data_IF_529157024705
#
_entry.id   IF_529157024705
#
_cell.length_a   1.000
_cell.length_b   1.000
_cell.length_c   1.000
_cell.angle_alpha   90.00
_cell.angle_beta   90.00
_cell.angle_gamma   90.00
#
_symmetry.space_group_name_H-M   'P 1'
#
loop_
_entity.id
_entity.type
_entity.pdbx_description
1 polymer ?
#
# COMPACT_ATOMS: atom_id res chain seq x y z
N UNK A 1 24.28 35.18 -9.23
CA UNK A 1 25.15 33.75 -9.61
C UNK A 1 24.56 32.40 -8.68
N UNK A 2 23.97 31.15 -9.38
CA UNK A 2 23.78 30.39 -9.06
C UNK A 2 25.79 29.31 -8.64
N UNK A 3 25.62 28.71 -7.29
CA UNK A 3 25.78 26.98 -7.48
C UNK A 3 25.44 26.05 -6.79
N UNK A 4 25.42 25.05 -7.42
CA UNK A 4 25.27 23.83 -7.48
C UNK A 4 26.58 23.06 -6.74
N UNK A 5 26.54 22.20 -5.57
CA UNK A 5 27.11 21.40 -5.94
C UNK A 5 26.92 19.76 -5.05
N UNK A 6 26.48 18.83 -6.05
CA UNK A 6 26.46 17.45 -5.15
C UNK A 6 27.98 16.74 -5.11
N UNK A 7 27.87 15.75 -3.99
CA UNK A 7 28.87 14.63 -4.19
C UNK A 7 30.12 15.09 -4.09
N UNK A 8 30.94 14.57 -3.09
CA UNK A 8 32.07 14.30 -2.38
C UNK A 8 31.70 13.95 -1.34
N UNK A 9 32.05 12.83 -0.78
CA UNK A 9 33.05 12.40 0.39
C UNK A 9 33.50 10.78 0.50
N UNK A 10 34.06 10.90 -0.53
CA UNK A 10 34.73 9.04 -0.31
C UNK A 10 36.02 9.69 0.59
N UNK A 11 36.58 8.38 1.56
CA UNK A 11 37.20 8.79 2.73
C UNK A 11 37.19 9.25 4.17
N UNK A 12 36.72 7.91 4.76
CA UNK A 12 37.61 7.87 6.03
C UNK A 12 37.63 6.61 6.38
N UNK A 13 38.92 5.55 6.31
CA UNK A 13 39.02 4.17 6.77
C UNK A 13 39.97 4.11 8.11
N UNK A 14 39.45 3.86 9.48
CA UNK A 14 40.31 3.56 10.39
C UNK A 14 39.80 2.44 10.73
N UNK A 15 40.69 1.25 11.07
CA UNK A 15 40.73 0.16 11.27
C UNK A 15 41.16 0.10 12.61
N UNK A 16 40.48 -0.42 13.90
CA UNK A 16 40.78 -0.72 14.99
C UNK A 16 40.04 -2.12 15.83
N UNK A 17 40.80 -2.95 15.82
CA UNK A 17 40.81 -4.75 16.03
C UNK A 17 40.44 -4.86 17.49
N UNK A 18 39.78 -6.45 17.70
CA UNK A 18 39.60 -6.82 18.73
C UNK A 18 38.62 -6.04 20.18
N UNK A 19 37.93 -7.95 20.23
CA UNK A 19 37.60 -8.40 21.70
C UNK A 19 36.73 -9.56 21.39
N UNK A 20 36.80 -10.67 21.81
CA UNK A 20 35.67 -11.77 21.05
C UNK A 20 35.04 -11.41 22.81
N UNK A 21 33.97 -12.37 22.68
CA UNK A 21 32.77 -12.68 23.95
C UNK A 21 31.60 -13.34 23.33
N UNK A 22 31.68 -14.32 24.28
CA UNK A 22 31.03 -15.41 23.34
C UNK A 22 29.88 -14.86 24.72
N UNK A 23 28.93 -14.69 24.51
CA UNK A 23 27.69 -14.86 24.97
C UNK A 23 26.87 -15.91 24.85
N UNK A 24 26.93 -17.04 24.89
CA UNK A 24 25.67 -17.90 25.52
C UNK A 24 24.07 -17.22 25.68
N UNK A 25 23.48 -17.23 24.77
CA UNK A 25 22.17 -17.07 25.47
C UNK A 25 21.07 -18.62 24.99
N UNK A 26 21.25 -19.24 26.51
CA UNK A 26 20.55 -20.24 26.64
C UNK A 26 19.18 -19.37 27.37
N UNK A 27 18.80 -19.28 26.44
CA UNK A 27 17.33 -18.09 26.31
C UNK A 27 16.20 -18.77 25.94
N UNK A 28 15.18 -19.82 27.17
CA UNK A 28 13.99 -19.80 26.90
C UNK A 28 13.39 -20.27 25.43
N UNK A 29 13.42 -21.85 25.27
CA UNK A 29 12.35 -21.93 24.72
C UNK A 29 10.81 -21.98 25.29
N UNK A 30 10.35 -20.78 25.19
CA UNK A 30 9.63 -20.25 25.70
C UNK A 30 7.83 -20.89 24.53
N UNK A 31 6.75 -21.23 24.34
CA UNK A 31 6.44 -21.49 23.71
C UNK A 31 5.71 -20.82 22.55
N UNK A 32 6.05 -20.49 21.54
CA UNK A 32 5.45 -19.66 20.50
C UNK A 32 4.27 -20.30 19.63
N UNK A 33 2.73 -20.68 20.76
CA UNK A 33 1.59 -22.14 20.05
C UNK A 33 1.54 -20.73 18.58
N UNK A 34 2.06 -21.15 17.92
CA UNK A 34 1.64 -21.06 16.31
C UNK A 34 0.51 -20.90 15.85
N UNK A 35 -0.86 -20.08 16.18
CA UNK A 35 -1.97 -19.62 16.27
C UNK A 35 -2.27 -19.99 14.76
N UNK A 36 -2.63 -20.23 13.72
CA UNK A 36 -2.98 -19.87 12.63
C UNK A 36 -4.65 -19.90 12.71
N UNK A 37 -4.19 -18.59 13.43
CA UNK A 37 -5.71 -17.49 13.34
C UNK A 37 -5.89 -17.54 11.78
N UNK A 38 -7.36 -17.86 11.33
CA UNK A 38 -8.11 -17.86 10.36
C UNK A 38 -8.23 -15.76 10.34
N UNK A 39 -7.45 -15.36 9.76
CA UNK A 39 -7.74 -13.68 9.35
C UNK A 39 -8.62 -13.93 8.45
N UNK A 40 -9.70 -13.60 8.75
CA UNK A 40 -11.10 -13.14 8.15
C UNK A 40 -10.71 -12.29 7.35
N UNK A 41 -11.45 -11.83 6.05
CA UNK A 41 -11.40 -10.57 5.13
C UNK A 41 -11.05 -9.10 5.88
N UNK A 42 -10.09 -8.50 5.24
CA UNK A 42 -9.78 -7.64 5.81
C UNK A 42 -10.87 -6.34 6.34
N UNK A 43 -10.79 -6.02 7.04
CA UNK A 43 -11.96 -4.75 7.50
C UNK A 43 -12.12 -3.64 6.19
N UNK A 44 -13.64 -3.19 5.73
CA UNK A 44 -14.12 -2.18 5.03
C UNK A 44 -13.33 -0.77 5.49
N UNK A 45 -13.10 0.13 4.79
CA UNK A 45 -12.19 1.20 5.01
C UNK A 45 -13.30 2.23 5.41
N UNK A 46 -13.42 2.76 6.39
CA UNK A 46 -14.34 3.84 7.10
C UNK A 46 -14.12 5.48 6.26
N UNK A 47 -14.82 6.08 6.06
CA UNK A 47 -15.20 6.98 5.73
C UNK A 47 -14.04 8.28 5.80
N UNK A 48 -13.16 8.69 7.02
CA UNK A 48 -12.01 8.67 6.94
C UNK A 48 -10.71 8.36 6.36
N UNK A 49 -10.70 6.92 6.60
CA UNK A 49 -9.48 6.52 5.74
C UNK A 49 -9.80 6.48 3.99
N UNK A 50 -10.97 6.46 3.46
CA UNK A 50 -11.44 6.49 2.25
C UNK A 50 -10.81 8.01 1.60
N UNK A 51 -11.07 8.81 2.52
CA UNK A 51 -10.55 10.55 2.84
C UNK A 51 -8.60 10.54 2.67
N UNK A 52 -8.15 9.43 3.45
CA UNK A 52 -6.58 9.15 3.98
C UNK A 52 -6.04 8.56 2.53
N UNK A 53 -7.07 7.53 1.71
CA UNK A 53 -6.30 6.58 0.66
C UNK A 53 -6.04 7.70 -0.40
N UNK A 54 -7.14 8.87 -1.12
CA UNK A 54 -7.45 9.40 -1.94
C UNK A 54 -6.58 10.87 -1.74
N UNK A 55 -6.35 11.41 -0.48
CA UNK A 55 -5.07 11.96 -0.09
C UNK A 55 -3.74 11.83 -0.43
N UNK A 56 -3.19 10.48 0.15
CA UNK A 56 -2.08 9.34 -0.49
C UNK A 56 -1.78 9.40 -2.24
N UNK A 57 -3.23 8.90 -2.88
CA UNK A 57 -3.06 8.98 -4.14
C UNK A 57 -2.41 10.51 -4.71
N UNK A 58 -3.80 11.52 -4.07
CA UNK A 58 -3.40 12.24 -4.47
C UNK A 58 -2.08 13.64 -4.73
N UNK A 59 -1.37 12.78 -3.42
CA UNK A 59 0.30 13.54 -3.42
C UNK A 59 0.65 12.63 -4.17
N UNK A 60 1.00 11.48 -4.60
CA UNK A 60 1.47 10.81 -5.31
C UNK A 60 1.17 11.29 -7.11
N UNK A 61 0.06 11.15 -7.15
CA UNK A 61 -0.04 11.76 -8.75
C UNK A 61 -0.30 12.74 -9.29
N UNK A 62 -0.32 13.84 -8.17
CA UNK A 62 -0.56 15.21 -8.42
C UNK A 62 -1.91 15.33 -8.89
N UNK A 63 -3.02 14.93 -8.29
CA UNK A 63 -4.48 15.23 -8.56
C UNK A 63 -4.82 16.56 -8.25
N UNK A 64 -5.36 17.32 -8.99
CA UNK A 64 -6.17 18.85 -9.25
C UNK A 64 -7.34 18.74 -8.18
N UNK A 65 -8.08 19.68 -7.43
CA UNK A 65 -9.08 19.87 -6.79
C UNK A 65 -10.18 19.00 -6.87
N UNK A 66 -10.78 19.13 -8.45
CA UNK A 66 -11.46 18.91 -8.84
C UNK A 66 -11.38 17.35 -9.06
N UNK A 67 -10.22 17.09 -9.89
CA UNK A 67 -9.80 15.55 -9.67
C UNK A 67 -10.08 14.83 -8.20
N UNK A 68 -9.27 15.07 -7.19
CA UNK A 68 -9.62 14.62 -5.87
C UNK A 68 -11.40 14.07 -5.47
N UNK A 69 -12.03 15.77 -5.80
CA UNK A 69 -13.53 15.23 -5.67
C UNK A 69 -13.74 14.10 -6.10
N UNK A 70 -13.78 14.03 -7.43
CA UNK A 70 -14.30 13.37 -8.50
C UNK A 70 -13.75 11.92 -7.50
N UNK A 71 -12.49 11.68 -8.02
CA UNK A 71 -11.81 10.14 -7.04
C UNK A 71 -12.41 9.97 -5.70
N UNK A 72 -12.20 10.95 -4.93
CA UNK A 72 -13.17 10.72 -3.46
C UNK A 72 -14.65 10.15 -3.72
N UNK A 73 -15.37 10.42 -4.56
CA UNK A 73 -16.64 10.06 -4.87
C UNK A 73 -16.53 8.48 -5.14
N UNK A 74 -15.88 8.35 -6.26
CA UNK A 74 -15.84 6.71 -6.58
C UNK A 74 -15.40 5.93 -5.83
N UNK A 75 -14.41 6.69 -4.78
CA UNK A 75 -13.47 5.00 -3.57
C UNK A 75 -14.74 5.01 -2.76
N UNK A 76 -15.54 6.04 -2.14
CA UNK A 76 -16.70 6.10 -1.93
C UNK A 76 -17.98 5.14 -1.99
N UNK A 77 -18.13 5.36 -3.48
CA UNK A 77 -19.05 4.22 -4.43
C UNK A 77 -18.84 2.63 -4.15
N UNK A 78 -17.21 2.59 -4.67
CA UNK A 78 -16.94 1.36 -4.75
C UNK A 78 -16.74 0.56 -3.29
N UNK A 79 -16.44 1.25 -2.61
CA UNK A 79 -16.78 0.79 -0.59
C UNK A 79 -18.07 0.67 -0.36
N UNK A 80 -19.25 1.25 -0.88
CA UNK A 80 -20.60 1.18 -1.10
C UNK A 80 -21.11 -0.48 -1.47
N UNK A 81 -20.76 -0.19 -2.59
CA UNK A 81 -21.09 -1.25 -3.18
C UNK A 81 -20.34 -2.76 -2.94
N UNK A 82 -19.07 -2.94 -2.46
CA UNK A 82 -18.30 -3.95 -1.83
C UNK A 82 -18.98 -3.92 -0.32
N UNK A 83 -19.16 -3.26 0.16
CA UNK A 83 -20.40 -3.53 1.59
C UNK A 83 -21.12 -4.46 1.06
N UNK A 84 -22.21 -4.16 0.39
CA UNK A 84 -23.27 -4.66 0.11
C UNK A 84 -23.42 -5.65 -0.64
N UNK A 85 -22.33 -6.49 -1.05
CA UNK A 85 -22.52 -7.69 -1.94
C UNK A 85 -21.62 -8.56 -0.78
N UNK A 86 -20.88 -7.64 -0.06
CA UNK A 86 -20.12 -8.59 1.43
C UNK A 86 -20.96 -8.78 2.73
N UNK A 87 -22.23 -7.90 2.52
CA UNK A 87 -22.93 -8.18 3.91
C UNK A 87 -23.96 -9.26 3.73
N UNK A 88 -23.93 -10.36 3.16
CA UNK A 88 -24.47 -11.64 2.94
C UNK A 88 -23.54 -12.86 2.94
N UNK A 89 -22.34 -12.71 3.04
CA UNK A 89 -21.22 -13.44 3.41
C UNK A 89 -20.32 -13.22 1.98
N UNK A 90 -19.41 -14.65 1.69
CA UNK A 90 -18.17 -14.17 1.18
C UNK A 90 -18.98 -13.89 -0.47
N UNK A 91 -19.03 -12.65 -1.06
CA UNK A 91 -18.97 -13.03 -2.86
C UNK A 91 -18.88 -13.59 -3.61
N UNK A 92 -19.18 -13.76 -4.62
CA UNK A 92 -18.42 -14.32 -5.97
C UNK A 92 -16.94 -14.01 -6.30
N UNK A 93 -16.46 -14.25 -6.65
CA UNK A 93 -14.79 -14.01 -6.83
C UNK A 93 -14.91 -13.13 -8.29
N UNK A 94 -15.58 -13.69 -9.14
CA UNK A 94 -15.57 -13.26 -10.64
C UNK A 94 -16.38 -11.46 -10.72
N UNK A 95 -17.27 -11.43 -9.24
CA UNK A 95 -18.48 -10.40 -9.23
C UNK A 95 -17.09 -9.38 -8.72
N UNK A 96 -16.27 -9.76 -7.72
CA UNK A 96 -15.44 -9.06 -6.82
C UNK A 96 -14.93 -7.73 -7.61
N UNK A 97 -13.59 -9.15 -8.69
CA UNK A 97 -12.56 -8.85 -9.84
C UNK A 97 -13.52 -7.42 -10.89
N UNK A 98 -15.11 -8.45 -11.47
CA UNK A 98 -15.52 -6.79 -11.97
C UNK A 98 -15.88 -5.24 -11.12
N UNK A 99 -16.07 -5.55 -10.07
CA UNK A 99 -16.42 -4.07 -9.46
C UNK A 99 -14.59 -3.73 -9.50
N UNK A 100 -13.41 -4.24 -9.18
CA UNK A 100 -12.40 -3.70 -9.22
C UNK A 100 -11.95 -3.18 -10.16
N UNK A 101 -12.23 -3.55 -11.63
CA UNK A 101 -12.33 -3.55 -13.18
C UNK A 101 -12.37 -1.89 -13.26
N UNK A 102 -14.44 -2.30 -13.12
CA UNK A 102 -15.35 -0.95 -13.39
C UNK A 102 -15.02 -0.07 -12.41
N UNK A 103 -14.63 0.10 -11.09
CA UNK A 103 -13.45 1.04 -10.40
C UNK A 103 -12.37 1.55 -10.95
N UNK A 104 -11.74 1.20 -11.39
CA UNK A 104 -10.29 1.44 -11.89
C UNK A 104 -10.39 2.02 -13.17
N UNK A 105 -11.10 1.98 -14.30
CA UNK A 105 -12.03 2.55 -15.05
C UNK A 105 -12.41 3.39 -15.08
N UNK A 106 -13.24 3.92 -14.01
CA UNK A 106 -13.96 5.15 -13.75
C UNK A 106 -12.81 6.08 -13.34
N UNK A 107 -11.38 5.58 -12.33
CA UNK A 107 -11.01 6.19 -11.95
C UNK A 107 -9.69 6.84 -13.14
N UNK A 108 -9.54 5.91 -13.96
CA UNK A 108 -8.77 6.41 -14.78
C UNK A 108 -9.30 7.33 -16.17
N UNK A 109 -10.55 7.18 -16.19
CA UNK A 109 -11.17 8.19 -16.94
C UNK A 109 -11.54 9.88 -16.75
N UNK A 110 -11.33 10.16 -15.23
CA UNK A 110 -11.18 11.53 -14.82
C UNK A 110 -9.64 11.71 -14.62
N UNK A 111 -8.84 10.71 -14.85
CA UNK A 111 -7.20 11.51 -14.86
C UNK A 111 -6.67 12.12 -16.53
N UNK A 112 -5.25 12.75 -16.73
CA UNK A 112 -4.99 13.06 -17.90
C UNK A 112 -3.99 11.67 -17.86
N UNK A 113 -3.71 11.31 -19.14
CA UNK A 113 -2.85 10.25 -19.71
C UNK A 113 -1.50 10.30 -18.66
N UNK A 114 -0.81 10.77 -18.62
CA UNK A 114 0.18 11.18 -17.66
C UNK A 114 -0.25 10.69 -16.29
N UNK A 115 -1.40 10.95 -15.48
CA UNK A 115 -1.26 10.54 -14.20
C UNK A 115 -1.99 9.32 -14.54
N UNK A 116 -2.56 8.98 -15.21
CA UNK A 116 -2.99 7.35 -15.93
C UNK A 116 -1.60 6.34 -15.12
N UNK A 117 -0.65 6.83 -16.08
CA UNK A 117 0.85 6.09 -16.18
C UNK A 117 1.42 6.46 -14.74
N UNK A 118 1.24 7.25 -13.63
CA UNK A 118 1.54 7.20 -12.69
C UNK A 118 0.38 6.44 -11.47
N UNK A 119 -0.86 6.58 -11.74
CA UNK A 119 -1.63 5.69 -11.44
C UNK A 119 -1.29 4.09 -11.26
N UNK A 120 -1.26 3.52 -13.02
CA UNK A 120 -0.49 1.90 -12.72
C UNK A 120 0.64 2.26 -12.40
N UNK A 121 1.44 2.57 -11.75
CA UNK A 121 2.46 2.72 -11.32
C UNK A 121 2.31 2.18 -9.37
N UNK A 122 1.66 3.26 -8.89
CA UNK A 122 0.78 3.50 -7.73
C UNK A 122 0.34 1.75 -7.24
N UNK A 123 -0.31 1.64 -8.00
CA UNK A 123 -0.70 0.56 -7.72
C UNK A 123 -0.34 -1.20 -7.67
N UNK A 124 0.57 -0.93 -8.51
CA UNK A 124 1.88 -1.84 -8.73
C UNK A 124 2.85 -1.81 -7.70
N UNK A 125 2.84 -0.56 -7.05
CA UNK A 125 3.72 -0.53 -5.75
C UNK A 125 2.52 -1.03 -4.53
N UNK A 126 1.01 -0.31 -4.53
CA UNK A 126 0.40 -1.54 -3.30
C UNK A 126 0.39 -2.69 -3.13
N UNK A 127 0.04 -3.37 -4.33
CA UNK A 127 -0.25 -4.73 -4.70
C UNK A 127 0.79 -5.68 -4.22
N UNK A 128 2.23 -4.95 -4.44
CA UNK A 128 3.74 -5.97 -3.95
C UNK A 128 3.53 -5.59 -2.39
N UNK A 129 2.88 -4.62 -1.49
CA UNK A 129 3.28 -4.44 0.06
C UNK A 129 1.80 -5.16 0.63
N UNK A 130 1.18 -5.75 -0.02
CA UNK A 130 0.18 -6.34 0.11
C UNK A 130 0.33 -8.07 0.13
N UNK A 131 1.36 -8.45 -0.81
CA UNK A 131 1.84 -9.83 -0.76
C UNK A 131 3.08 -10.17 0.68
N UNK A 132 2.71 -11.10 1.38
CA UNK A 132 3.55 -11.53 2.57
C UNK A 132 4.51 -12.30 1.63
N UNK A 133 5.87 -11.92 1.91
CA UNK A 133 6.80 -12.76 1.27
C UNK A 133 6.48 -13.69 2.22
N UNK A 134 6.28 -15.05 1.46
CA UNK A 134 6.45 -16.28 1.85
C UNK A 134 7.56 -16.56 1.50
N UNK A 135 8.67 -16.52 2.49
CA UNK A 135 9.92 -16.86 2.93
C UNK A 135 9.64 -18.42 2.96
N UNK A 136 9.97 -18.98 1.91
CA UNK A 136 10.03 -20.73 1.74
C UNK A 136 10.97 -20.99 3.23
#
# INVERSE_FOLDING_TARGET
MKFKMNKIWKLMLVALVITTSAFAQQRGQQGGKQGGGQQGPPALPTAKEIKTMVSDLSSEILLSDEQQKKVLKLYTSHFEQVESKTKSGRPDRSEMEALKKDFENNVKAVLTEDQQKLFAEYQKKKSKKERPQRKN
#
